data_IF_367950551875
#
_entry.id   IF_367950551875
#
_cell.length_a   1.000
_cell.length_b   1.000
_cell.length_c   1.000
_cell.angle_alpha   90.00
_cell.angle_beta   90.00
_cell.angle_gamma   90.00
#
_symmetry.space_group_name_H-M   'P 1'
#
loop_
_entity.id
_entity.type
_entity.pdbx_description
1 polymer ?
#
# COMPACT_ATOMS: atom_id res chain seq x y z
N UNK A 1 -9.12 15.27 -1.01
CA UNK A 1 -7.90 16.50 -1.15
C UNK A 1 -9.13 17.54 -1.08
N UNK A 2 -8.44 18.35 -0.40
CA UNK A 2 -9.23 19.52 -0.43
C UNK A 2 -9.81 20.74 -1.72
N UNK A 3 -10.76 20.97 -1.61
CA UNK A 3 -11.10 22.09 -3.12
C UNK A 3 -9.82 22.88 -3.47
N UNK A 4 -9.41 23.67 -2.35
CA UNK A 4 -8.37 24.97 -3.04
C UNK A 4 -6.98 23.60 -3.79
N UNK A 5 -7.00 22.49 -2.66
CA UNK A 5 -5.06 22.07 -3.42
C UNK A 5 -6.20 21.36 -4.66
N UNK A 6 -6.96 20.51 -5.18
CA UNK A 6 -7.60 20.70 -6.51
C UNK A 6 -7.41 21.54 -7.53
N UNK A 7 -8.17 23.04 -7.06
CA UNK A 7 -7.98 23.65 -7.86
C UNK A 7 -6.39 24.23 -7.93
N UNK A 8 -5.67 24.56 -7.17
CA UNK A 8 -4.58 24.70 -7.36
C UNK A 8 -3.08 24.03 -8.14
N UNK A 9 -3.81 22.37 -7.66
CA UNK A 9 -3.14 21.61 -8.80
C UNK A 9 -3.62 21.46 -10.02
N UNK A 10 -4.89 21.66 -10.49
CA UNK A 10 -5.04 21.72 -11.58
C UNK A 10 -4.97 23.08 -12.53
N UNK A 11 -4.52 24.20 -11.94
CA UNK A 11 -4.32 25.10 -12.75
C UNK A 11 -3.10 24.84 -12.76
N UNK A 12 -1.79 24.19 -11.90
CA UNK A 12 -0.60 24.16 -12.25
C UNK A 12 -0.43 23.02 -13.93
N UNK A 13 -1.25 22.06 -13.64
CA UNK A 13 -0.76 21.24 -14.54
C UNK A 13 -1.05 21.14 -16.01
N UNK A 14 -2.77 22.11 -16.29
CA UNK A 14 -3.38 23.28 -17.24
C UNK A 14 -1.87 24.03 -17.41
N UNK A 15 -1.86 24.48 -16.88
CA UNK A 15 -0.31 25.61 -17.36
C UNK A 15 0.89 24.90 -17.92
N UNK A 16 1.17 23.65 -17.38
CA UNK A 16 2.32 22.84 -18.18
C UNK A 16 1.76 22.29 -19.63
N UNK A 17 0.38 21.97 -19.61
CA UNK A 17 -0.63 21.32 -20.69
C UNK A 17 -0.21 22.65 -22.00
N UNK A 18 -0.82 24.18 -21.18
CA UNK A 18 -0.38 25.40 -22.17
C UNK A 18 1.04 25.03 -22.75
N UNK A 19 1.69 25.33 -22.11
CA UNK A 19 3.29 24.95 -22.45
C UNK A 19 3.76 24.21 -23.31
N UNK A 20 2.92 22.93 -23.36
CA UNK A 20 3.44 21.80 -24.30
C UNK A 20 2.61 22.25 -25.63
N UNK A 21 1.34 22.68 -25.57
CA UNK A 21 0.71 22.88 -26.73
C UNK A 21 1.49 24.21 -27.37
N UNK A 22 1.24 24.96 -26.60
CA UNK A 22 1.85 26.36 -27.47
C UNK A 22 3.79 26.12 -27.62
N UNK A 23 4.32 24.65 -27.64
CA UNK A 23 5.85 24.61 -27.83
C UNK A 23 6.26 24.76 -28.97
N UNK A 24 5.24 24.90 -29.95
CA UNK A 24 5.79 25.37 -31.51
C UNK A 24 5.77 26.72 -32.27
N UNK A 25 5.06 27.52 -31.21
CA UNK A 25 5.06 29.17 -30.86
C UNK A 25 5.58 29.95 -30.40
N UNK A 26 6.99 30.43 -30.72
CA UNK A 26 7.89 31.37 -29.95
C UNK A 26 7.09 32.24 -29.34
N UNK A 27 6.21 33.06 -29.50
CA UNK A 27 5.03 34.38 -29.10
C UNK A 27 4.58 33.60 -27.93
N UNK A 28 3.87 32.58 -28.12
CA UNK A 28 2.79 32.09 -27.32
C UNK A 28 3.15 31.10 -26.12
N UNK A 29 4.76 30.85 -26.47
CA UNK A 29 5.70 29.90 -25.71
C UNK A 29 5.86 30.55 -24.24
N UNK A 30 6.56 31.87 -24.79
CA UNK A 30 6.88 32.94 -23.69
C UNK A 30 5.63 33.65 -22.67
N UNK A 31 5.27 33.31 -22.94
CA UNK A 31 3.71 34.37 -22.58
C UNK A 31 3.09 32.14 -21.49
N UNK A 32 3.00 31.37 -22.17
CA UNK A 32 2.75 30.34 -21.73
C UNK A 32 3.67 29.79 -20.41
N UNK A 33 4.96 30.32 -20.40
CA UNK A 33 6.09 29.86 -19.66
C UNK A 33 5.95 30.77 -18.30
N UNK A 34 5.20 32.17 -18.30
CA UNK A 34 5.65 32.86 -17.32
C UNK A 34 3.88 32.45 -16.40
N UNK A 35 2.69 32.21 -17.52
CA UNK A 35 1.45 31.35 -16.80
C UNK A 35 1.74 30.46 -16.16
N UNK A 36 3.06 29.47 -16.57
CA UNK A 36 3.39 28.47 -15.51
C UNK A 36 4.12 28.90 -14.44
N UNK A 37 4.98 29.71 -14.72
CA UNK A 37 5.46 30.07 -13.37
C UNK A 37 4.51 30.88 -12.50
N UNK A 38 3.85 31.75 -12.74
CA UNK A 38 2.69 32.10 -11.89
C UNK A 38 1.63 31.23 -11.35
N UNK A 39 1.42 29.95 -12.13
CA UNK A 39 0.63 29.03 -11.60
C UNK A 39 0.93 28.27 -10.40
N UNK A 40 2.12 27.94 -10.54
CA UNK A 40 3.20 27.05 -9.44
C UNK A 40 3.63 27.59 -8.88
N UNK A 41 4.35 28.85 -8.85
CA UNK A 41 4.77 30.17 -7.84
C UNK A 41 4.40 31.28 -7.34
N UNK A 42 2.97 31.00 -6.76
CA UNK A 42 1.85 32.06 -6.69
C UNK A 42 2.18 33.45 -6.03
N UNK A 43 3.30 32.90 -5.09
CA UNK A 43 3.76 33.96 -4.01
C UNK A 43 5.45 33.97 -4.10
N UNK A 44 5.99 35.33 -4.53
CA UNK A 44 7.53 35.39 -4.86
C UNK A 44 8.13 35.26 -3.13
N UNK A 45 9.21 33.99 -3.08
CA UNK A 45 9.92 34.29 -1.94
C UNK A 45 11.40 34.96 -1.99
N UNK A 46 11.31 35.93 -0.73
CA UNK A 46 11.96 37.10 -0.29
C UNK A 46 13.75 36.38 -0.50
N UNK A 47 13.65 34.85 -0.68
CA UNK A 47 14.72 34.29 -0.43
C UNK A 47 15.24 33.62 -2.00
N UNK A 48 16.32 33.96 -2.68
CA UNK A 48 16.96 33.39 -3.95
C UNK A 48 16.92 31.90 -3.69
N UNK A 49 17.38 31.32 -2.85
CA UNK A 49 18.04 29.71 -2.48
C UNK A 49 16.95 29.14 -2.64
N UNK A 50 15.30 29.75 -1.82
CA UNK A 50 13.93 29.25 -1.67
C UNK A 50 13.41 28.96 -2.74
N UNK A 51 14.30 30.19 -3.62
CA UNK A 51 13.30 29.99 -5.30
C UNK A 51 13.83 28.72 -5.99
N UNK A 52 15.17 29.26 -6.22
CA UNK A 52 15.47 27.82 -6.94
C UNK A 52 15.50 26.11 -6.33
N UNK A 53 15.68 25.93 -4.98
CA UNK A 53 14.94 24.60 -4.40
C UNK A 53 13.63 24.79 -4.92
N UNK A 54 12.84 25.68 -4.93
CA UNK A 54 10.91 25.65 -5.17
C UNK A 54 11.31 24.95 -6.96
N UNK A 55 11.92 25.68 -7.76
CA UNK A 55 11.69 25.14 -9.19
C UNK A 55 12.25 24.05 -9.22
N UNK A 56 13.53 23.76 -8.33
CA UNK A 56 13.63 22.50 -8.76
C UNK A 56 13.20 21.14 -8.03
N UNK A 57 12.11 21.19 -7.05
CA UNK A 57 11.36 20.27 -6.54
C UNK A 57 9.89 20.42 -7.57
N UNK A 58 9.50 21.47 -8.00
CA UNK A 58 8.30 21.51 -9.66
C UNK A 58 8.83 20.44 -10.11
N UNK A 59 10.23 20.83 -11.13
CA UNK A 59 10.76 20.27 -12.03
C UNK A 59 10.93 18.40 -11.70
N UNK A 60 11.41 18.51 -10.74
CA UNK A 60 11.81 16.82 -10.24
C UNK A 60 10.41 16.00 -9.96
N UNK A 61 9.45 16.82 -9.42
CA UNK A 61 8.34 16.20 -9.38
C UNK A 61 7.44 16.07 -10.28
N UNK A 62 7.14 17.12 -11.27
CA UNK A 62 6.90 16.59 -12.63
C UNK A 62 7.33 15.85 -13.78
N UNK A 63 8.75 15.61 -13.48
CA UNK A 63 9.17 14.53 -14.20
C UNK A 63 8.90 13.04 -13.98
N UNK A 64 8.80 12.98 -12.37
CA UNK A 64 8.40 11.59 -12.02
C UNK A 64 6.81 11.69 -12.22
N UNK A 65 6.14 12.28 -12.45
CA UNK A 65 4.58 12.14 -12.70
C UNK A 65 4.88 12.12 -13.92
N UNK A 66 5.53 12.55 -15.21
CA UNK A 66 5.78 12.36 -16.25
C UNK A 66 6.47 10.73 -17.08
N UNK A 67 7.68 10.10 -16.43
CA UNK A 67 7.76 8.96 -16.04
C UNK A 67 7.11 7.68 -15.70
N UNK A 68 6.27 8.06 -14.33
CA UNK A 68 5.39 6.90 -13.92
C UNK A 68 4.27 7.17 -14.43
N UNK A 69 3.94 7.88 -15.60
CA UNK A 69 2.31 7.44 -16.49
C UNK A 69 3.14 6.92 -17.48
N UNK A 70 3.91 6.60 -18.28
CA UNK A 70 4.67 5.82 -19.46
C UNK A 70 4.52 4.61 -18.97
N UNK A 71 3.27 3.63 -18.97
CA UNK A 71 3.72 1.92 -18.06
C UNK A 71 4.27 1.06 -19.36
N UNK A 72 4.35 1.44 -20.67
CA UNK A 72 4.85 0.56 -21.73
C UNK A 72 5.92 1.01 -21.94
N UNK A 73 7.24 1.75 -21.82
CA UNK A 73 8.31 2.28 -22.03
C UNK A 73 8.42 3.44 -22.38
N UNK A 74 9.37 4.49 -21.86
CA UNK A 74 8.99 5.83 -22.72
C UNK A 74 9.52 6.74 -23.79
N UNK A 75 8.94 7.16 -24.87
CA UNK A 75 9.19 7.61 -25.92
C UNK A 75 11.16 7.57 -25.92
N UNK A 76 11.20 7.44 -27.55
CA UNK A 76 12.67 7.83 -27.88
C UNK A 76 13.14 9.49 -27.35
N UNK A 77 14.11 10.06 -26.96
CA UNK A 77 14.10 10.88 -26.69
C UNK A 77 13.05 12.02 -25.61
N UNK A 78 12.63 11.01 -24.62
CA UNK A 78 11.90 11.38 -24.13
C UNK A 78 12.28 12.61 -22.59
N UNK A 79 13.57 12.13 -22.34
CA UNK A 79 14.55 12.82 -21.65
C UNK A 79 15.22 14.08 -21.84
N UNK A 80 15.36 14.37 -23.41
CA UNK A 80 15.73 15.32 -24.06
C UNK A 80 14.75 16.23 -24.35
N UNK A 81 13.52 15.50 -24.68
CA UNK A 81 12.21 17.00 -24.76
C UNK A 81 11.72 17.28 -23.05
N UNK A 82 11.75 16.74 -22.27
CA UNK A 82 11.81 16.72 -20.64
C UNK A 82 12.76 18.51 -20.26
N UNK A 83 13.86 18.14 -20.55
CA UNK A 83 14.85 19.15 -20.54
C UNK A 83 14.57 20.67 -21.42
N UNK A 84 14.49 20.27 -22.75
CA UNK A 84 14.20 21.05 -23.74
C UNK A 84 12.69 22.07 -23.55
N UNK A 85 11.86 21.27 -22.84
CA UNK A 85 10.67 22.14 -22.23
C UNK A 85 10.53 23.11 -21.06
N UNK A 86 11.83 22.54 -20.04
CA UNK A 86 12.35 23.00 -18.93
C UNK A 86 13.47 24.14 -18.79
N UNK A 87 14.42 23.42 -19.92
CA UNK A 87 15.48 24.11 -19.47
C UNK A 87 15.97 25.32 -18.20
N UNK A 88 16.31 23.76 -17.54
CA UNK A 88 16.46 24.23 -16.18
C UNK A 88 18.29 23.53 -16.32
N UNK A 89 19.39 24.23 -16.20
CA UNK A 89 20.81 24.21 -16.20
C UNK A 89 20.94 22.88 -14.92
N UNK A 90 20.89 23.53 -13.62
CA UNK A 90 21.00 22.56 -12.65
C UNK A 90 20.68 21.47 -12.91
N UNK A 91 19.30 21.13 -13.35
CA UNK A 91 19.39 19.40 -13.48
C UNK A 91 19.92 19.05 -14.74
N UNK A 92 20.82 19.20 -15.76
CA UNK A 92 21.81 18.66 -16.25
C UNK A 92 22.86 18.04 -15.45
N UNK A 93 23.20 18.47 -14.57
CA UNK A 93 24.06 17.58 -13.72
C UNK A 93 23.94 16.36 -12.74
N UNK A 94 23.10 16.65 -12.25
CA UNK A 94 22.13 15.35 -11.54
C UNK A 94 21.51 14.10 -12.64
N UNK A 95 22.28 13.22 -11.60
CA UNK A 95 21.41 11.85 -12.75
C UNK A 95 19.66 11.76 -12.38
N UNK A 96 18.76 12.11 -13.00
CA UNK A 96 17.45 12.58 -12.28
C UNK A 96 16.75 10.60 -12.19
N UNK A 97 17.54 9.76 -11.84
CA UNK A 97 17.15 8.34 -12.27
C UNK A 97 16.38 7.84 -10.29
N UNK A 98 17.44 8.42 -9.23
CA UNK A 98 16.85 7.57 -8.67
C UNK A 98 17.30 7.97 -7.11
N UNK A 99 17.18 8.99 -6.71
CA UNK A 99 17.66 9.83 -5.22
C UNK A 99 16.20 9.82 -4.65
N UNK A 100 15.64 9.85 -3.17
CA UNK A 100 14.68 10.42 -2.84
C UNK A 100 14.62 11.77 -2.67
N UNK A 101 12.97 12.36 -3.02
CA UNK A 101 12.47 13.08 -1.98
C UNK A 101 12.94 14.27 -1.16
N UNK A 102 13.22 12.90 -0.08
CA UNK A 102 13.46 13.83 1.49
C UNK A 102 15.14 13.88 1.21
N UNK A 103 15.61 13.06 1.00
CA UNK A 103 17.60 13.23 0.37
C UNK A 103 17.74 14.55 0.54
N UNK A 104 17.01 14.96 -1.20
CA UNK A 104 16.98 16.61 -1.40
C UNK A 104 17.55 17.50 -1.19
N UNK A 105 16.25 17.46 0.53
CA UNK A 105 16.43 19.25 1.08
C UNK A 105 17.41 18.78 2.18
N UNK A 106 18.30 17.88 2.47
CA UNK A 106 19.71 17.91 3.21
C UNK A 106 21.14 17.73 2.65
N UNK A 107 20.64 18.02 1.11
CA UNK A 107 21.97 17.95 0.13
C UNK A 107 22.36 19.53 0.27
N UNK A 108 22.77 19.96 1.26
CA UNK A 108 23.66 20.91 0.72
C UNK A 108 25.01 21.01 -0.07
N UNK A 109 24.73 21.96 -0.83
CA UNK A 109 25.68 21.28 -1.94
C UNK A 109 27.17 20.70 -1.90
N UNK A 110 26.67 19.68 -1.87
CA UNK A 110 28.23 18.60 -2.02
C UNK A 110 28.07 17.42 -3.22
N UNK A 111 28.52 17.14 -3.79
CA UNK A 111 28.45 15.78 -4.33
C UNK A 111 29.08 14.78 -3.42
N UNK A 112 28.68 13.59 -3.51
CA UNK A 112 29.04 11.81 -3.14
C UNK A 112 30.21 11.83 -3.25
N UNK A 113 31.50 12.74 -3.37
CA UNK A 113 33.09 12.09 -4.05
C UNK A 113 32.85 11.03 -3.87
N UNK A 114 33.35 9.86 -4.34
CA UNK A 114 34.17 8.96 -4.40
C UNK A 114 34.92 8.69 -4.08
N UNK A 115 35.76 8.91 -3.11
CA UNK A 115 37.41 8.72 -2.19
C UNK A 115 38.47 7.86 -3.24
N UNK A 116 39.05 8.18 -4.22
CA UNK A 116 39.71 8.18 -5.54
C UNK A 116 40.63 9.58 -5.32
N UNK A 117 41.58 9.42 -5.15
CA UNK A 117 42.65 10.82 -5.52
C UNK A 117 42.76 10.71 -6.53
N UNK A 118 42.19 11.52 -7.49
CA UNK A 118 41.83 12.05 -9.10
C UNK A 118 42.89 13.59 -9.32
N UNK A 119 43.51 13.15 -9.85
CA UNK A 119 44.78 14.22 -10.10
C UNK A 119 44.22 15.75 -10.49
N UNK A 120 44.50 16.58 -9.46
CA UNK A 120 43.89 17.87 -9.91
C UNK A 120 44.01 18.36 -11.74
N UNK A 121 45.27 17.88 -12.12
CA UNK A 121 45.36 17.97 -13.84
C UNK A 121 43.81 17.15 -14.47
N UNK A 122 43.96 16.16 -13.94
CA UNK A 122 42.57 14.92 -14.32
C UNK A 122 41.21 15.42 -14.27
N UNK A 123 41.05 15.94 -12.77
CA UNK A 123 40.01 16.97 -13.12
C UNK A 123 39.31 18.01 -13.64
N UNK A 124 41.04 18.70 -13.94
CA UNK A 124 40.64 20.06 -14.49
C UNK A 124 40.39 20.14 -16.24
N UNK A 125 41.14 18.71 -16.35
CA UNK A 125 40.91 18.09 -17.99
C UNK A 125 39.25 17.72 -17.89
N UNK A 126 38.87 17.17 -17.29
CA UNK A 126 37.34 16.49 -17.30
C UNK A 126 36.70 17.53 -17.46
N UNK A 127 36.77 18.08 -16.55
CA UNK A 127 35.85 20.25 -16.59
C UNK A 127 36.06 20.60 -17.73
N UNK A 128 37.14 20.84 -18.53
CA UNK A 128 37.24 21.04 -19.84
C UNK A 128 36.48 20.14 -20.75
N UNK A 129 36.51 18.92 -21.05
CA UNK A 129 36.01 18.09 -21.51
C UNK A 129 33.95 18.10 -21.67
N UNK A 130 33.87 18.01 -20.47
CA UNK A 130 32.48 17.87 -20.01
C UNK A 130 32.30 19.49 -20.29
N UNK A 131 32.85 20.65 -20.21
CA UNK A 131 32.34 22.29 -20.81
C UNK A 131 32.12 22.00 -21.75
N UNK A 132 32.73 21.55 -23.09
CA UNK A 132 32.10 21.43 -24.40
C UNK A 132 31.09 20.66 -24.97
N UNK A 133 30.90 19.53 -24.23
CA UNK A 133 29.71 18.49 -24.14
C UNK A 133 28.59 19.56 -23.72
N UNK A 134 28.57 20.14 -22.47
CA UNK A 134 27.49 20.68 -22.24
C UNK A 134 27.09 22.04 -22.66
N UNK A 135 28.22 22.45 -23.19
CA UNK A 135 27.82 23.77 -24.23
C UNK A 135 27.23 23.59 -25.72
N UNK A 136 27.77 21.93 -26.17
CA UNK A 136 26.94 21.86 -27.29
C UNK A 136 26.05 21.15 -26.60
N UNK A 137 25.09 20.85 -25.67
CA UNK A 137 24.05 19.93 -25.38
C UNK A 137 22.77 21.03 -25.17
N UNK A 138 23.57 22.34 -24.26
CA UNK A 138 23.17 23.48 -24.24
C UNK A 138 22.15 24.25 -25.81
N UNK A 139 23.41 24.02 -26.18
CA UNK A 139 22.71 24.85 -28.03
C UNK A 139 21.82 23.47 -28.30
N UNK A 140 22.17 22.78 -28.42
CA UNK A 140 20.72 21.28 -29.39
C UNK A 140 19.57 21.60 -28.02
N UNK A 141 19.48 22.33 -26.72
CA UNK A 141 18.35 22.34 -26.14
C UNK A 141 17.58 23.70 -26.92
N UNK A 142 18.53 24.98 -26.59
CA UNK A 142 18.31 26.11 -27.47
C UNK A 142 17.74 26.04 -28.63
N UNK A 143 17.92 25.10 -29.40
CA UNK A 143 17.73 24.78 -31.14
C UNK A 143 15.94 23.89 -31.12
N UNK A 144 16.52 23.15 -30.06
CA UNK A 144 14.48 22.48 -29.59
C UNK A 144 14.10 23.46 -29.12
N UNK A 145 13.99 24.49 -28.86
CA UNK A 145 12.70 25.55 -28.46
C UNK A 145 12.62 26.54 -29.83
N UNK A 146 13.43 26.54 -30.50
CA UNK A 146 13.11 27.52 -31.86
C UNK A 146 12.21 26.53 -32.57
N UNK A 147 11.27 27.46 -32.98
CA UNK A 147 10.48 26.82 -34.23
C UNK A 147 11.01 26.45 -35.49
N UNK A 148 10.08 25.50 -36.36
CA UNK A 148 10.87 25.40 -37.57
C UNK A 148 12.14 24.53 -37.51
N UNK A 149 12.33 24.17 -36.41
CA UNK A 149 13.84 23.72 -36.27
C UNK A 149 13.86 21.98 -36.66
N UNK A 150 14.25 20.74 -36.68
CA UNK A 150 13.75 19.37 -36.66
C UNK A 150 13.85 18.99 -35.36
N UNK A 151 14.70 19.60 -34.46
CA UNK A 151 14.84 19.28 -33.00
C UNK A 151 13.72 20.02 -32.29
N UNK A 152 12.79 20.49 -32.66
CA UNK A 152 11.73 21.52 -31.77
C UNK A 152 10.57 20.78 -32.64
N UNK A 153 10.16 20.40 -33.94
CA UNK A 153 8.98 19.28 -34.47
C UNK A 153 9.35 18.03 -33.91
N UNK A 154 10.24 17.23 -33.11
CA UNK A 154 10.58 16.06 -32.77
C UNK A 154 10.57 16.19 -31.03
N UNK A 155 10.91 17.35 -30.36
CA UNK A 155 10.30 17.51 -28.85
C UNK A 155 9.11 17.73 -28.79
N UNK A 156 8.36 18.61 -29.62
CA UNK A 156 7.03 18.99 -29.29
C UNK A 156 5.75 17.70 -29.82
N UNK A 157 6.25 17.00 -30.77
CA UNK A 157 5.61 15.64 -30.66
C UNK A 157 5.97 14.67 -29.95
N UNK A 158 6.60 14.52 -28.92
CA UNK A 158 7.29 13.55 -27.75
C UNK A 158 6.82 14.27 -26.95
N UNK A 159 6.85 15.53 -26.57
CA UNK A 159 5.52 16.19 -25.72
C UNK A 159 3.79 15.85 -25.57
N UNK A 160 3.71 16.25 -26.67
CA UNK A 160 2.38 16.00 -27.11
C UNK A 160 1.80 14.75 -27.02
N UNK A 161 2.87 13.60 -26.66
CA UNK A 161 2.08 12.30 -27.35
C UNK A 161 1.88 12.22 -25.25
N UNK A 162 3.08 12.39 -24.56
CA UNK A 162 2.84 12.57 -23.03
C UNK A 162 1.02 13.44 -22.39
N UNK A 163 1.49 14.54 -23.37
CA UNK A 163 0.35 15.34 -23.19
C UNK A 163 -0.99 15.15 -22.81
N UNK A 164 -0.78 13.96 -24.22
CA UNK A 164 -2.55 13.33 -24.96
C UNK A 164 -2.44 11.79 -23.87
N UNK A 165 -2.19 11.32 -22.85
CA UNK A 165 -2.08 10.80 -21.84
C UNK A 165 -1.90 11.06 -20.47
N UNK A 166 -1.65 12.47 -20.19
CA UNK A 166 -1.72 13.14 -19.08
C UNK A 166 -3.54 13.86 -18.88
N UNK A 167 -3.65 14.33 -20.07
CA UNK A 167 -5.10 14.74 -20.35
C UNK A 167 -6.19 13.94 -20.12
N UNK A 168 -6.43 12.57 -20.61
CA UNK A 168 -7.19 11.39 -20.20
C UNK A 168 -7.65 11.35 -18.79
N UNK A 169 -6.34 11.41 -17.72
CA UNK A 169 -6.64 11.94 -16.12
C UNK A 169 -6.60 12.97 -15.67
N UNK A 170 -6.32 13.96 -16.06
CA UNK A 170 -6.18 14.91 -15.71
C UNK A 170 -6.13 15.56 -14.08
N UNK A 171 -7.20 15.44 -13.79
CA UNK A 171 -7.36 15.96 -11.91
C UNK A 171 -6.55 14.29 -11.02
N UNK A 172 -6.47 13.52 -11.77
CA UNK A 172 -5.92 12.39 -10.61
C UNK A 172 -4.10 12.97 -10.61
N UNK A 173 -3.55 13.36 -12.16
CA UNK A 173 -2.04 13.30 -12.25
C UNK A 173 -1.80 14.99 -11.89
N UNK A 174 -2.72 15.72 -11.68
CA UNK A 174 -2.97 17.17 -11.12
C UNK A 174 -2.56 16.87 -9.67
N UNK A 175 -3.36 16.52 -8.97
CA UNK A 175 -3.56 15.94 -7.28
C UNK A 175 -1.74 15.55 -7.26
N UNK A 176 -2.17 14.01 -8.32
CA UNK A 176 -0.65 13.82 -8.05
C UNK A 176 0.84 14.24 -8.09
N UNK A 177 0.78 15.71 -8.56
CA UNK A 177 1.71 16.41 -8.94
C UNK A 177 2.39 17.30 -7.98
N UNK A 178 1.26 17.73 -7.47
CA UNK A 178 1.22 19.00 -6.15
C UNK A 178 1.36 17.82 -5.17
N UNK A 179 1.11 16.29 -4.66
CA UNK A 179 1.60 15.86 -3.93
C UNK A 179 2.76 15.60 -3.86
N UNK A 180 3.40 15.34 -5.09
CA UNK A 180 5.17 15.09 -4.78
C UNK A 180 5.80 16.25 -4.35
N UNK A 181 5.27 17.17 -4.55
CA UNK A 181 6.07 18.54 -4.23
C UNK A 181 5.65 18.89 -2.48
N UNK A 182 4.74 18.69 -2.38
CA UNK A 182 4.18 18.62 -0.57
C UNK A 182 5.15 17.68 0.12
N UNK A 183 5.15 16.64 -0.47
CA UNK A 183 6.46 15.05 0.00
C UNK A 183 7.81 15.54 -0.10
N UNK A 184 8.04 16.77 -0.50
CA UNK A 184 9.84 17.45 -0.65
C UNK A 184 10.08 18.09 1.07
N UNK A 185 8.93 18.38 1.52
CA UNK A 185 9.58 19.18 2.70
C UNK A 185 10.25 19.98 2.58
N UNK A 186 10.36 21.09 1.42
CA UNK A 186 10.43 22.13 0.91
C UNK A 186 9.85 23.36 1.85
N UNK A 187 10.04 24.35 2.10
CA UNK A 187 9.78 25.45 3.27
C UNK A 187 9.09 26.70 2.19
N UNK A 188 9.31 26.13 1.00
CA UNK A 188 8.22 27.62 -0.25
C UNK A 188 7.21 26.73 -0.46
N UNK A 189 6.88 25.32 0.77
CA UNK A 189 5.28 24.86 -0.08
C UNK A 189 4.56 25.59 1.11
N UNK A 190 5.06 26.02 2.23
CA UNK A 190 4.34 26.60 3.50
C UNK A 190 3.12 28.31 2.44
N UNK A 191 3.76 28.47 1.88
CA UNK A 191 3.22 30.13 0.98
C UNK A 191 2.39 29.37 0.02
N UNK A 192 1.69 28.08 -0.14
CA UNK A 192 0.49 27.75 -1.12
C UNK A 192 -0.95 27.97 0.01
N UNK A 193 -1.32 28.95 -0.89
CA UNK A 193 -3.12 29.41 0.00
C UNK A 193 -3.68 28.08 0.40
N UNK A 194 -3.61 26.53 -0.07
CA UNK A 194 -3.93 25.33 0.28
C UNK A 194 -3.15 24.64 1.12
N UNK A 195 -1.89 25.25 2.22
CA UNK A 195 -0.88 24.61 2.89
C UNK A 195 -1.82 24.40 4.29
N UNK A 196 -2.60 25.33 4.70
CA UNK A 196 -3.20 25.39 5.89
C UNK A 196 -4.41 24.13 5.75
N UNK A 197 -5.08 23.58 4.87
CA UNK A 197 -5.59 22.56 4.63
C UNK A 197 -5.13 21.00 4.85
N UNK A 198 -3.70 21.15 5.03
CA UNK A 198 -2.48 19.79 5.64
C UNK A 198 -3.36 19.50 7.12
N UNK A 199 -3.27 20.51 7.77
CA UNK A 199 -3.48 19.78 8.98
C UNK A 199 -4.70 19.22 9.22
N UNK A 200 -5.81 19.41 8.15
CA UNK A 200 -7.03 19.36 8.52
C UNK A 200 -7.22 17.93 7.68
N UNK A 201 -6.32 17.58 6.92
CA UNK A 201 -6.34 16.37 6.24
C UNK A 201 -6.95 15.15 7.28
N UNK A 202 -7.77 14.29 6.74
CA UNK A 202 -7.91 13.60 7.16
C UNK A 202 -8.33 11.85 5.82
N UNK A 203 -7.57 10.95 6.22
CA UNK A 203 -7.86 9.76 5.32
C UNK A 203 -8.48 8.75 5.86
N UNK A 204 -9.32 8.18 5.54
CA UNK A 204 -10.15 7.03 5.78
C UNK A 204 -10.30 5.61 5.10
N UNK A 205 -10.68 4.21 5.52
CA UNK A 205 -10.10 3.25 5.03
C UNK A 205 -11.37 2.13 5.87
N UNK A 206 -12.21 1.96 4.89
CA UNK A 206 -13.65 1.19 5.77
C UNK A 206 -13.46 -0.44 5.53
N UNK A 207 -13.17 -1.30 6.56
CA UNK A 207 -13.42 -2.56 6.43
C UNK A 207 -14.59 -3.04 6.88
N UNK A 208 -15.42 -3.91 6.26
CA UNK A 208 -16.73 -4.27 6.58
C UNK A 208 -16.71 -6.36 6.81
N UNK A 209 -17.28 -6.42 7.66
CA UNK A 209 -17.44 -7.80 7.60
C UNK A 209 -18.86 -8.22 7.93
N UNK A 210 -19.62 -9.45 7.99
CA UNK A 210 -20.78 -9.61 8.56
C UNK A 210 -20.41 -10.76 10.01
N UNK A 211 -21.06 -11.26 10.76
CA UNK A 211 -21.27 -11.98 11.94
C UNK A 211 -22.21 -12.98 11.46
N UNK A 212 -22.09 -13.92 11.74
CA UNK A 212 -23.34 -15.22 11.77
C UNK A 212 -24.21 -14.64 12.77
N UNK A 213 -25.58 -15.27 13.45
CA UNK A 213 -26.61 -15.35 14.57
C UNK A 213 -25.80 -15.75 15.69
N UNK A 214 -25.80 -15.32 16.72
CA UNK A 214 -25.34 -15.95 18.02
C UNK A 214 -26.11 -16.17 19.30
N UNK A 215 -26.18 -17.22 19.93
CA UNK A 215 -26.89 -17.70 21.37
C UNK A 215 -26.94 -16.89 22.09
N UNK A 216 -27.62 -16.46 23.40
CA UNK A 216 -27.72 -15.83 24.39
C UNK A 216 -25.79 -16.25 25.36
N UNK A 217 -25.69 -15.09 25.96
CA UNK A 217 -24.41 -15.36 27.00
C UNK A 217 -22.92 -15.84 26.57
N UNK A 218 -23.13 -15.52 25.26
CA UNK A 218 -22.07 -16.30 24.13
C UNK A 218 -20.43 -15.55 24.40
N UNK A 219 -19.43 -15.86 24.46
CA UNK A 219 -18.30 -14.74 23.52
C UNK A 219 -17.77 -15.32 22.37
N UNK A 220 -17.80 -14.15 21.49
CA UNK A 220 -17.63 -14.38 20.22
C UNK A 220 -16.10 -13.42 19.45
N UNK A 221 -15.43 -14.18 18.78
CA UNK A 221 -14.79 -12.94 17.70
C UNK A 221 -15.49 -12.50 16.29
N UNK A 222 -15.29 -11.12 16.27
CA UNK A 222 -15.84 -10.95 15.07
C UNK A 222 -15.35 -10.24 14.26
N UNK A 223 -14.00 -9.94 14.19
CA UNK A 223 -12.78 -9.58 13.25
C UNK A 223 -11.74 -9.88 14.05
N UNK A 224 -10.23 -10.32 13.07
CA UNK A 224 -9.28 -10.61 13.74
C UNK A 224 -8.43 -10.42 12.15
N UNK A 225 -7.68 -9.38 11.79
CA UNK A 225 -6.85 -9.56 10.76
C UNK A 225 -5.48 -8.55 11.51
N UNK A 226 -4.38 -8.61 10.30
CA UNK A 226 -3.19 -8.21 10.27
C UNK A 226 -2.67 -6.99 9.95
N UNK A 227 -2.23 -5.62 10.16
CA UNK A 227 -2.56 -5.00 9.64
C UNK A 227 -1.07 -4.02 9.41
N UNK A 228 0.24 -3.85 8.27
CA UNK A 228 1.37 -3.98 7.80
C UNK A 228 1.30 -2.27 7.83
N UNK A 229 2.13 -1.94 8.62
CA UNK A 229 2.70 -0.17 8.90
C UNK A 229 3.70 0.34 8.52
N UNK A 230 3.75 0.62 6.96
CA UNK A 230 5.23 0.30 6.37
C UNK A 230 5.65 2.47 6.19
N UNK A 231 4.81 2.79 7.35
CA UNK A 231 5.30 4.35 7.67
C UNK A 231 4.84 4.79 8.90
N UNK A 232 5.17 5.09 9.80
CA UNK A 232 4.71 5.75 10.91
C UNK A 232 3.77 6.54 10.84
N UNK A 233 2.72 6.10 12.09
CA UNK A 233 1.54 7.29 11.54
C UNK A 233 0.34 7.25 12.79
N UNK A 234 0.03 8.30 12.31
CA UNK A 234 -1.18 8.67 13.97
C UNK A 234 -2.35 8.02 13.07
N UNK A 235 -3.23 6.89 14.01
CA UNK A 235 -3.94 6.43 13.41
C UNK A 235 -5.36 6.09 15.05
N UNK A 236 -6.83 6.06 14.14
CA UNK A 236 -7.87 5.86 14.78
C UNK A 236 -8.62 5.02 14.37
N UNK A 237 -8.75 4.07 14.94
CA UNK A 237 -9.92 2.74 14.61
C UNK A 237 -10.80 3.20 15.05
N UNK A 238 -11.98 3.30 14.18
CA UNK A 238 -13.65 3.44 14.98
C UNK A 238 -14.23 2.09 14.62
N UNK A 239 -14.88 1.80 15.45
CA UNK A 239 -15.89 0.17 15.28
C UNK A 239 -17.39 1.34 15.13
N UNK A 240 -17.92 0.45 14.38
CA UNK A 240 -19.05 0.60 13.50
C UNK A 240 -19.97 -0.66 14.14
N UNK A 241 -21.22 -0.81 15.16
CA UNK A 241 -21.91 -2.37 15.11
C UNK A 241 -23.07 -2.25 15.74
N UNK A 242 -23.78 -3.02 15.90
CA UNK A 242 -25.33 -3.24 16.62
C UNK A 242 -24.78 -3.95 17.64
N UNK A 243 -23.81 -4.54 18.14
CA UNK A 243 -23.59 -5.26 19.16
C UNK A 243 -23.32 -4.38 20.16
N UNK A 244 -24.14 -5.29 21.76
CA UNK A 244 -24.30 -4.20 22.62
C UNK A 244 -22.70 -4.49 23.73
N UNK A 245 -22.23 -5.02 23.43
CA UNK A 245 -20.54 -5.20 24.26
C UNK A 245 -19.69 -5.70 23.05
N UNK A 246 -18.91 -4.87 22.58
CA UNK A 246 -17.81 -5.37 21.51
C UNK A 246 -16.56 -4.11 22.06
N UNK A 247 -15.68 -4.89 21.87
CA UNK A 247 -14.46 -4.50 22.50
C UNK A 247 -13.16 -4.70 21.25
N UNK A 248 -12.82 -3.62 20.72
CA UNK A 248 -11.35 -3.83 20.03
C UNK A 248 -10.06 -3.55 20.44
N UNK A 249 -9.74 -4.58 20.46
CA UNK A 249 -8.11 -4.39 21.11
C UNK A 249 -6.94 -4.93 19.46
N UNK A 250 -6.03 -4.14 20.02
CA UNK A 250 -4.82 -3.84 19.04
C UNK A 250 -3.59 -4.46 19.43
N UNK A 251 -2.83 -5.03 19.26
CA UNK A 251 -1.67 -5.64 19.62
C UNK A 251 -0.62 -5.17 18.53
N UNK A 252 0.77 -4.83 19.13
CA UNK A 252 1.46 -4.72 17.87
C UNK A 252 2.37 -6.23 17.93
N UNK A 253 2.74 -6.89 16.42
CA UNK A 253 3.20 -8.44 16.72
C UNK A 253 4.12 -8.66 16.72
N UNK A 254 5.60 -6.86 16.76
CA UNK A 254 6.99 -7.14 16.44
C UNK A 254 7.46 -6.82 18.92
N UNK A 255 6.24 -6.29 19.47
CA UNK A 255 6.88 -5.82 20.92
C UNK A 255 5.57 -6.63 21.62
N UNK A 256 4.56 -7.44 21.15
CA UNK A 256 3.87 -7.94 22.12
C UNK A 256 3.06 -7.05 22.95
N UNK A 257 3.35 -6.11 22.77
CA UNK A 257 1.96 -4.80 23.36
C UNK A 257 0.71 -4.32 22.85
N UNK A 258 0.19 -4.10 23.74
CA UNK A 258 -1.42 -3.83 23.66
C UNK A 258 -1.33 -2.08 23.29
N UNK A 259 -1.47 -1.60 21.78
CA UNK A 259 -1.96 -0.30 22.22
C UNK A 259 -3.24 -0.01 23.22
N UNK A 260 -3.07 1.49 24.12
CA UNK A 260 -3.70 1.55 24.99
C UNK A 260 -5.38 2.02 24.56
N UNK A 261 -6.14 2.22 25.79
CA UNK A 261 -7.21 2.02 25.84
C UNK A 261 -8.26 2.85 26.51
N UNK A 262 -8.68 3.64 26.47
CA UNK A 262 -9.65 4.73 26.84
C UNK A 262 -10.82 4.58 26.88
N UNK A 263 -11.78 3.99 28.72
CA UNK A 263 -13.22 3.50 28.11
C UNK A 263 -13.63 2.67 27.33
N UNK A 264 -12.38 1.62 27.15
CA UNK A 264 -12.60 0.42 26.64
C UNK A 264 -12.26 0.48 25.20
N UNK A 265 -12.29 2.07 24.93
CA UNK A 265 -12.08 2.20 23.08
C UNK A 265 -10.77 2.91 22.88
N UNK A 266 -10.36 1.66 21.75
CA UNK A 266 -8.95 2.50 21.32
C UNK A 266 -8.72 3.91 20.77
N UNK A 267 -8.29 4.71 21.45
CA UNK A 267 -7.48 6.39 21.46
C UNK A 267 -6.91 6.82 19.92
N UNK A 268 -6.52 7.69 19.42
CA UNK A 268 -5.61 7.77 18.72
C UNK A 268 -4.41 7.33 18.89
N UNK A 269 -3.57 7.19 18.39
CA UNK A 269 -2.22 6.49 18.79
C UNK A 269 -1.16 6.65 17.73
N UNK A 270 0.30 6.68 17.92
CA UNK A 270 1.49 6.98 17.05
C UNK A 270 1.77 5.42 16.65
N UNK A 271 1.14 4.77 15.09
CA UNK A 271 1.81 3.42 15.07
C UNK A 271 2.51 3.43 13.69
N UNK A 272 3.94 3.08 14.65
CA UNK A 272 5.14 2.99 14.26
C UNK A 272 5.13 2.07 12.85
N UNK A 273 5.77 1.78 12.51
CA UNK A 273 6.32 1.14 11.19
C UNK A 273 7.20 -0.22 11.80
N UNK A 274 6.57 -1.54 11.25
CA UNK A 274 6.73 -2.92 11.53
C UNK A 274 7.53 -3.62 10.73
N UNK A 275 7.64 -5.22 11.13
CA UNK A 275 7.66 -6.29 9.98
C UNK A 275 6.70 -6.91 10.29
N UNK A 276 6.18 -7.81 11.90
CA UNK A 276 5.11 -8.79 11.68
C UNK A 276 3.72 -8.35 11.81
N UNK A 277 3.51 -6.64 11.43
CA UNK A 277 2.00 -6.04 11.78
C UNK A 277 1.58 -5.41 12.63
N UNK A 278 0.18 -5.11 13.03
CA UNK A 278 -0.47 -4.94 13.83
C UNK A 278 -1.92 -6.16 13.77
N UNK A 279 -1.54 -6.37 14.91
CA UNK A 279 -3.10 -7.78 14.71
C UNK A 279 -4.04 -6.86 15.41
N UNK A 280 -5.45 -6.46 14.93
CA UNK A 280 -6.68 -5.94 15.75
C UNK A 280 -7.44 -7.21 15.50
N UNK A 281 -8.49 -7.00 16.77
CA UNK A 281 -9.08 -8.02 17.33
C UNK A 281 -10.43 -7.70 17.76
N UNK A 282 -11.54 -8.15 17.13
CA UNK A 282 -12.95 -7.26 18.13
C UNK A 282 -13.82 -8.35 18.39
N UNK A 283 -13.39 -8.73 19.85
CA UNK A 283 -14.09 -9.51 20.73
C UNK A 283 -15.60 -8.63 21.00
N UNK A 284 -16.79 -9.84 21.05
CA UNK A 284 -18.58 -9.25 21.59
C UNK A 284 -18.74 -10.31 22.22
N UNK A 285 -19.33 -10.00 23.04
CA UNK A 285 -20.33 -10.78 23.95
C UNK A 285 -21.99 -10.56 24.06
N UNK A 286 -22.52 -12.12 23.62
CA UNK A 286 -24.10 -11.90 23.56
C UNK A 286 -24.83 -11.77 25.26
N UNK A 287 -25.37 -10.59 25.38
CA UNK A 287 -26.05 -10.62 26.52
C UNK A 287 -27.20 -12.07 27.32
N UNK A 288 -27.96 -11.66 27.87
CA UNK A 288 -28.98 -12.67 28.00
C UNK A 288 -30.27 -12.77 26.82
N UNK A 289 -30.02 -11.80 25.81
CA UNK A 289 -30.83 -11.74 24.64
C UNK A 289 -29.82 -13.04 23.18
N UNK A 290 -30.48 -13.37 22.60
CA UNK A 290 -29.94 -13.85 21.10
C UNK A 290 -29.86 -12.47 20.14
N UNK A 291 -28.38 -12.52 19.10
CA UNK A 291 -28.15 -11.53 18.80
C UNK A 291 -28.19 -11.81 17.42
N UNK A 292 -29.22 -11.43 16.30
CA UNK A 292 -28.95 -11.69 15.16
C UNK A 292 -27.78 -11.19 14.57
N UNK A 293 -27.66 -12.20 13.20
CA UNK A 293 -26.51 -11.82 12.25
C UNK A 293 -26.93 -10.16 11.54
N UNK A 294 -25.61 -9.41 11.59
CA UNK A 294 -25.19 -8.07 11.06
C UNK A 294 -24.28 -7.60 10.32
N UNK A 295 -24.05 -6.55 10.20
CA UNK A 295 -22.64 -5.92 9.66
C UNK A 295 -21.91 -5.01 10.67
N UNK A 296 -20.46 -5.40 10.73
CA UNK A 296 -19.50 -5.11 11.67
C UNK A 296 -18.87 -4.20 10.60
N UNK A 297 -18.52 -3.08 10.90
CA UNK A 297 -17.47 -2.48 10.50
C UNK A 297 -16.16 -1.50 10.98
N UNK A 298 -15.23 -1.92 10.53
CA UNK A 298 -14.41 -1.30 11.68
C UNK A 298 -13.72 0.40 10.01
N UNK A 299 -13.69 1.65 10.50
CA UNK A 299 -13.07 2.49 9.78
C UNK A 299 -12.09 2.56 11.00
N UNK A 300 -10.81 2.45 9.90
CA UNK A 300 -9.16 3.17 9.93
C UNK A 300 -9.12 4.81 9.55
N UNK A 301 -8.71 5.90 10.46
CA UNK A 301 -8.99 6.79 10.16
C UNK A 301 -7.06 7.59 10.56
N UNK A 302 -6.65 7.89 9.55
CA UNK A 302 -5.23 8.68 9.66
C UNK A 302 -5.47 9.93 8.54
N UNK A 303 -4.01 10.48 9.51
CA UNK A 303 -3.51 12.22 8.40
C UNK A 303 -3.11 11.78 7.07
N UNK A 304 -2.06 11.00 6.73
CA UNK A 304 -1.83 11.04 5.58
C UNK A 304 -2.03 9.48 4.80
N UNK A 305 -1.52 8.93 3.51
CA UNK A 305 -1.85 8.23 2.61
C UNK A 305 -0.07 7.34 2.44
N UNK A 306 0.32 6.61 2.62
CA UNK A 306 -0.40 5.21 2.88
C UNK A 306 -1.25 5.20 4.40
N UNK A 307 -2.49 4.42 4.29
CA UNK A 307 -2.71 4.03 5.68
C UNK A 307 -2.35 2.64 5.50
N UNK A 308 -2.26 1.85 6.78
CA UNK A 308 -1.98 0.12 6.95
C UNK A 308 -2.75 -0.28 6.17
N UNK A 309 -1.96 -1.27 5.37
CA UNK A 309 -2.49 -2.18 4.51
C UNK A 309 -2.85 -3.75 4.87
N UNK A 310 -4.10 -4.27 4.83
CA UNK A 310 -4.45 -6.29 5.58
C UNK A 310 -3.14 -6.68 5.15
N UNK A 311 -2.49 -7.38 5.53
CA UNK A 311 -1.77 -9.03 5.05
C UNK A 311 -2.70 -9.75 3.79
N UNK A 312 -3.43 -9.75 4.26
CA UNK A 312 -4.19 -10.68 3.04
C UNK A 312 -5.51 -9.74 2.32
N UNK A 313 -5.70 -10.46 0.90
CA UNK A 313 -6.41 -9.54 0.35
C UNK A 313 -8.05 -9.64 0.73
N UNK A 314 -8.62 -10.50 1.75
CA UNK A 314 -9.89 -10.42 2.25
C UNK A 314 -9.53 -10.51 3.87
N UNK A 315 -10.78 -9.93 4.49
CA UNK A 315 -10.34 -9.67 6.04
C UNK A 315 -11.33 -11.11 6.67
N UNK A 316 -10.59 -11.76 7.40
CA UNK A 316 -11.54 -13.20 8.00
C UNK A 316 -12.67 -12.40 9.07
N UNK A 317 -13.63 -13.55 8.81
CA UNK A 317 -14.83 -13.29 10.09
C UNK A 317 -15.53 -14.50 10.09
N UNK A 318 -14.72 -15.62 9.83
CA UNK A 318 -15.17 -17.22 10.23
C UNK A 318 -13.66 -17.49 11.04
N UNK A 319 -14.18 -18.30 12.61
CA UNK A 319 -13.49 -18.41 13.57
C UNK A 319 -14.00 -19.79 14.07
N UNK A 320 -12.49 -20.68 14.44
CA UNK A 320 -13.31 -22.30 15.13
C UNK A 320 -12.88 -21.65 16.61
N UNK A 321 -14.20 -21.65 17.64
CA UNK A 321 -14.28 -21.67 18.70
C UNK A 321 -14.06 -22.78 19.66
N UNK A 322 -13.16 -22.94 20.87
CA UNK A 322 -12.68 -23.95 21.45
C UNK A 322 -13.35 -23.23 22.89
N UNK A 323 -14.18 -23.75 23.81
CA UNK A 323 -15.06 -23.34 25.13
C UNK A 323 -14.26 -24.16 25.79
N UNK A 324 -13.74 -24.54 26.88
CA UNK A 324 -13.30 -25.38 28.07
C UNK A 324 -13.93 -24.43 28.97
N UNK A 325 -15.23 -25.33 30.28
CA UNK A 325 -15.57 -24.98 31.28
C UNK A 325 -15.21 -25.99 32.36
N UNK A 326 -14.57 -25.65 33.42
CA UNK A 326 -14.11 -26.81 34.55
C UNK A 326 -14.28 -25.53 35.90
N UNK A 327 -14.66 -26.27 37.31
CA UNK A 327 -14.62 -25.85 38.40
C UNK A 327 -13.12 -25.57 39.24
N UNK A 328 -12.56 -24.23 39.99
CA UNK A 328 -11.67 -23.94 40.50
C UNK A 328 -11.59 -25.06 41.30
N UNK A 329 -10.60 -25.78 41.80
CA UNK A 329 -10.27 -26.57 43.02
C UNK A 329 -9.15 -26.08 43.50
N UNK A 330 -9.34 -25.33 44.51
CA UNK A 330 -8.14 -24.48 45.65
C UNK A 330 -7.22 -25.33 45.79
N UNK A 331 -6.23 -24.99 45.57
CA UNK A 331 -4.66 -25.56 46.08
C UNK A 331 -3.98 -24.44 46.31
N UNK A 332 -2.41 -25.01 46.86
CA UNK A 332 -1.14 -24.12 47.37
C UNK A 332 -0.63 -23.24 46.66
N UNK A 333 -0.42 -23.48 45.45
CA UNK A 333 -0.08 -22.65 43.97
C UNK A 333 -0.83 -21.70 43.60
N UNK A 334 -2.22 -21.90 43.89
CA UNK A 334 -2.65 -20.66 43.44
C UNK A 334 -3.25 -20.66 42.10
N UNK A 335 -3.37 -21.63 41.49
CA UNK A 335 -2.92 -22.23 39.75
C UNK A 335 -4.82 -22.59 39.56
N UNK A 336 -5.67 -21.54 38.88
CA UNK A 336 -7.10 -22.06 38.36
C UNK A 336 -6.86 -23.11 37.45
N UNK A 337 -6.25 -23.06 36.29
CA UNK A 337 -5.98 -24.11 35.66
C UNK A 337 -4.60 -24.29 34.92
N UNK A 338 -4.22 -25.71 34.44
CA UNK A 338 -2.93 -25.54 33.61
C UNK A 338 -3.51 -26.66 32.12
N UNK A 339 -3.30 -26.00 31.02
CA UNK A 339 -3.19 -26.78 29.64
C UNK A 339 -2.29 -27.18 28.78
N UNK A 340 -1.79 -28.01 28.26
CA UNK A 340 -1.03 -27.92 27.22
C UNK A 340 -1.73 -27.99 26.07
N UNK A 341 -0.89 -27.21 24.72
CA UNK A 341 -1.22 -27.11 23.35
C UNK A 341 -0.11 -27.45 22.85
N UNK A 342 -0.36 -28.24 21.80
CA UNK A 342 0.21 -28.92 20.68
C UNK A 342 0.14 -28.77 19.43
N UNK A 343 0.87 -27.73 18.42
CA UNK A 343 1.03 -27.00 17.65
C UNK A 343 1.56 -27.59 16.28
N UNK A 344 0.47 -28.18 15.27
CA UNK A 344 1.31 -28.44 14.30
C UNK A 344 1.53 -27.29 13.28
N UNK A 345 1.38 -26.69 12.95
CA UNK A 345 1.63 -25.24 11.82
C UNK A 345 1.37 -24.00 12.73
N UNK A 346 2.07 -22.42 12.56
CA UNK A 346 2.00 -21.66 13.15
C UNK A 346 0.46 -20.69 12.76
N UNK A 347 -0.11 -20.72 13.61
CA UNK A 347 -1.77 -20.49 14.21
C UNK A 347 -1.91 -18.84 15.16
N UNK A 348 -2.61 -17.69 14.44
CA UNK A 348 -2.73 -16.68 15.47
C UNK A 348 -4.24 -16.99 16.51
N UNK A 349 -4.28 -17.23 17.34
CA UNK A 349 -4.98 -17.26 18.68
C UNK A 349 -5.52 -16.26 19.13
N UNK A 350 -6.36 -16.62 19.87
CA UNK A 350 -6.81 -15.47 20.79
C UNK A 350 -7.18 -16.23 22.25
N UNK A 351 -6.78 -16.09 23.36
CA UNK A 351 -7.17 -16.43 24.39
C UNK A 351 -8.08 -16.00 25.52
N UNK A 352 -9.53 -15.88 25.87
CA UNK A 352 -10.36 -14.83 26.40
C UNK A 352 -10.51 -16.13 27.92
N UNK A 353 -10.44 -15.81 29.19
CA UNK A 353 -10.85 -16.42 30.33
C UNK A 353 -11.90 -15.74 31.05
N UNK A 354 -12.59 -16.69 32.28
CA UNK A 354 -14.02 -15.82 32.91
C UNK A 354 -13.97 -16.88 33.68
N UNK A 355 -13.97 -15.88 34.83
CA UNK A 355 -14.65 -17.02 36.81
C UNK A 355 -15.83 -16.22 36.53
N UNK A 356 -16.85 -17.50 37.00
CA UNK A 356 -18.11 -17.28 37.52
C UNK A 356 -18.14 -16.19 38.63
N UNK A 357 -17.12 -15.56 39.65
CA UNK A 357 -17.49 -14.76 40.47
C UNK A 357 -16.62 -13.21 39.62
N UNK A 358 -17.46 -12.63 39.54
CA UNK A 358 -16.88 -11.56 38.95
C UNK A 358 -15.71 -10.17 39.71
N UNK A 359 -15.70 -10.58 40.93
CA UNK A 359 -14.45 -9.67 41.46
C UNK A 359 -13.31 -10.57 42.12
N UNK A 360 -12.62 -11.64 41.37
CA UNK A 360 -11.61 -12.60 41.71
C UNK A 360 -10.48 -11.48 40.79
N UNK A 361 -9.52 -11.03 41.12
CA UNK A 361 -8.02 -10.90 40.37
C UNK A 361 -7.65 -12.20 40.25
N UNK A 362 -7.07 -11.87 38.76
CA UNK A 362 -6.63 -13.55 37.61
C UNK A 362 -5.81 -13.06 36.79
N UNK A 363 -4.34 -13.59 36.62
CA UNK A 363 -3.80 -13.55 35.87
C UNK A 363 -3.22 -14.58 34.73
N UNK A 364 -3.67 -14.40 33.38
CA UNK A 364 -3.29 -15.40 32.24
C UNK A 364 -1.67 -15.37 31.62
N UNK A 365 -1.03 -16.57 31.48
CA UNK A 365 0.00 -16.45 30.90
C UNK A 365 0.07 -17.47 29.56
N UNK A 366 0.86 -17.39 28.87
CA UNK A 366 1.44 -18.15 27.64
C UNK A 366 2.73 -18.76 28.37
N UNK A 367 3.08 -20.04 28.07
CA UNK A 367 4.20 -20.30 28.34
C UNK A 367 4.91 -21.05 27.15
N UNK A 368 5.78 -20.85 26.91
CA UNK A 368 6.86 -21.54 25.89
C UNK A 368 8.15 -21.93 26.61
N UNK A 369 8.07 -23.74 26.48
CA UNK A 369 9.50 -24.50 27.22
C UNK A 369 9.20 -23.62 28.61
N UNK A 370 8.12 -23.14 29.36
CA UNK A 370 8.18 -22.66 31.05
C UNK A 370 8.67 -21.01 31.22
N UNK A 371 9.13 -20.78 30.09
CA UNK A 371 9.39 -18.83 29.83
C UNK A 371 7.50 -18.53 30.00
N UNK A 372 7.86 -17.33 30.01
CA UNK A 372 6.33 -16.36 29.88
C UNK A 372 6.78 -15.40 28.62
N UNK A 373 5.87 -15.86 27.54
CA UNK A 373 6.21 -14.87 26.54
C UNK A 373 5.03 -14.02 26.23
N UNK A 374 3.53 -14.45 26.95
CA UNK A 374 2.42 -13.15 27.56
C UNK A 374 1.69 -13.55 28.49
N UNK A 375 1.65 -12.21 29.14
CA UNK A 375 0.63 -12.48 30.10
C UNK A 375 -0.20 -10.61 30.17
N UNK A 376 -1.31 -11.24 30.72
CA UNK A 376 -2.76 -10.60 30.75
C UNK A 376 -3.34 -10.74 32.30
N UNK A 377 -3.45 -9.65 32.89
CA UNK A 377 -4.05 -9.69 34.17
C UNK A 377 -5.58 -8.46 33.85
N UNK A 378 -6.44 -9.04 34.33
CA UNK A 378 -7.45 -8.87 34.91
C UNK A 378 -8.96 -9.21 35.78
N UNK A 379 -10.01 -8.00 36.26
CA UNK A 379 -11.02 -8.60 37.19
C UNK A 379 -12.10 -8.94 36.72
N UNK A 380 -12.62 -10.27 37.19
CA UNK A 380 -13.64 -11.62 36.80
C UNK A 380 -13.04 -12.20 35.56
N UNK A 381 -12.11 -11.25 34.64
CA UNK A 381 -11.82 -11.90 33.29
C UNK A 381 -10.43 -11.44 32.86
N UNK A 382 -9.77 -11.88 32.15
CA UNK A 382 -8.42 -11.70 31.64
C UNK A 382 -8.77 -12.35 30.12
N UNK A 383 -7.45 -11.43 29.24
CA UNK A 383 -8.01 -11.96 27.83
C UNK A 383 -6.70 -11.43 27.07
N UNK A 384 -5.72 -12.35 26.11
CA UNK A 384 -4.61 -12.48 25.57
C UNK A 384 -5.13 -12.35 23.85
N UNK A 385 -5.46 -10.60 23.17
CA UNK A 385 -5.83 -10.60 22.21
C UNK A 385 -5.23 -11.21 20.68
N UNK A 386 -4.26 -11.19 21.03
CA UNK A 386 -3.22 -11.60 19.61
C UNK A 386 -2.32 -12.53 20.21
N UNK A 387 -1.91 -13.78 19.63
CA UNK A 387 -0.68 -14.35 19.68
C UNK A 387 -0.86 -15.76 18.73
N UNK A 388 1.04 -15.22 18.02
CA UNK A 388 0.55 -16.65 17.00
C UNK A 388 1.86 -17.67 18.26
N UNK A 389 1.10 -19.12 17.75
CA UNK A 389 1.65 -20.03 18.22
C UNK A 389 2.55 -20.65 17.03
N UNK A 390 3.79 -21.05 17.62
CA UNK A 390 4.54 -21.38 16.28
C UNK A 390 4.23 -22.95 16.31
N UNK A 391 4.45 -23.95 15.39
CA UNK A 391 4.58 -25.13 15.47
C UNK A 391 6.11 -25.59 15.26
N UNK A 392 5.75 -26.58 16.38
CA UNK A 392 7.27 -27.31 16.34
C UNK A 392 7.52 -27.42 15.23
N UNK A 393 8.64 -27.30 14.42
CA UNK A 393 9.24 -27.56 13.18
C UNK A 393 9.87 -28.80 14.11
N UNK A 394 10.26 -30.10 13.51
CA UNK A 394 10.98 -31.30 13.83
C UNK A 394 12.29 -30.79 12.98
N UNK A 395 13.77 -30.75 14.22
CA UNK A 395 14.54 -30.54 13.33
C UNK A 395 15.13 -31.69 13.00
N UNK A 396 14.97 -31.97 12.01
CA UNK A 396 15.79 -32.91 10.91
C UNK A 396 16.90 -32.85 10.00
N UNK A 397 17.69 -32.22 10.75
CA UNK A 397 19.33 -32.07 10.55
C UNK A 397 20.37 -32.42 11.14
N UNK A 398 20.37 -33.67 11.48
CA UNK A 398 21.06 -34.04 11.99
C UNK A 398 22.21 -35.53 11.38
N UNK A 399 22.86 -34.24 10.43
CA UNK A 399 23.83 -35.01 9.22
C UNK A 399 24.86 -33.99 9.04
N UNK A 400 25.67 -33.74 9.61
CA UNK A 400 26.91 -33.27 9.55
C UNK A 400 27.85 -34.58 8.33
N UNK A 401 28.12 -34.19 7.39
CA UNK A 401 29.52 -34.65 6.84
C UNK A 401 29.73 -34.18 5.11
N UNK A 402 30.88 -33.62 5.17
CA UNK A 402 31.55 -33.47 3.75
C UNK A 402 31.51 -32.84 2.65
N UNK A 403 32.37 -31.35 2.58
CA UNK A 403 32.81 -30.99 1.54
C UNK A 403 33.44 -31.98 0.64
N UNK A 404 33.21 -31.99 -0.63
CA UNK A 404 33.94 -32.29 -1.80
C UNK A 404 33.58 -32.01 -3.39
N UNK A 405 34.43 -31.78 -4.39
CA UNK A 405 34.21 -30.56 -5.39
C UNK A 405 34.33 -31.53 -6.78
N UNK A 406 33.81 -31.25 -7.46
CA UNK A 406 34.01 -31.68 -9.22
C UNK A 406 34.15 -32.64 -9.80
N UNK A 407 33.68 -33.18 -11.33
CA UNK A 407 33.06 -33.69 -12.14
C UNK A 407 34.58 -34.63 -12.64
N UNK A 408 34.01 -35.78 -13.15
CA UNK A 408 33.98 -36.11 -14.43
C UNK A 408 33.25 -37.25 -15.51
N UNK A 409 32.23 -37.01 -16.12
CA UNK A 409 32.12 -38.28 -17.69
C UNK A 409 32.55 -39.61 -17.61
N UNK A 410 32.00 -40.54 -18.33
CA UNK A 410 31.76 -41.76 -19.03
C UNK A 410 32.17 -42.38 -18.00
N UNK A 411 32.07 -44.51 -18.10
CA UNK A 411 31.02 -44.79 -18.89
C UNK A 411 30.69 -46.11 -18.66
N UNK A 412 29.42 -46.94 -18.84
CA UNK A 412 29.39 -48.16 -18.44
C UNK A 412 27.70 -48.68 -18.45
N UNK A 413 27.11 -49.94 -19.19
CA UNK A 413 25.42 -50.14 -19.14
C UNK A 413 25.71 -52.03 -19.44
N UNK A 414 24.79 -52.35 -19.41
CA UNK A 414 23.33 -52.22 -18.89
C UNK A 414 23.17 -53.20 -17.54
N UNK A 415 21.66 -53.30 -17.01
CA UNK A 415 20.46 -53.41 -17.42
C UNK A 415 19.57 -53.35 -16.20
N UNK A 416 18.02 -53.20 -16.17
CA UNK A 416 17.47 -52.90 -17.02
C UNK A 416 15.73 -52.01 -16.92
N UNK A 417 15.29 -51.34 -17.26
CA UNK A 417 14.06 -50.96 -16.73
C UNK A 417 13.34 -50.80 -18.03
N UNK A 418 12.09 -51.34 -17.62
CA UNK A 418 10.28 -50.70 -17.98
C UNK A 418 9.68 -50.43 -19.51
N UNK A 419 9.29 -50.85 -19.93
CA UNK A 419 7.65 -50.21 -20.58
C UNK A 419 7.92 -49.73 -21.79
N UNK A 420 7.05 -50.06 -22.71
CA UNK A 420 6.85 -49.04 -23.87
C UNK A 420 4.86 -49.68 -24.24
N UNK A 421 4.35 -47.49 -24.26
CA UNK A 421 3.45 -48.01 -25.30
C UNK A 421 3.90 -46.65 -26.44
N UNK A 422 3.57 -47.10 -27.72
CA UNK A 422 4.13 -46.23 -28.88
C UNK A 422 3.64 -46.35 -30.22
N UNK A 423 2.89 -45.87 -30.67
CA UNK A 423 2.09 -45.78 -32.47
C UNK A 423 2.90 -45.64 -32.96
N UNK A 424 2.63 -46.23 -34.21
CA UNK A 424 2.02 -45.73 -35.22
C UNK A 424 2.08 -46.80 -36.57
N UNK A 425 0.51 -46.81 -37.42
CA UNK A 425 0.41 -46.85 -38.91
C UNK A 425 0.88 -48.53 -39.20
N UNK A 426 -0.11 -48.70 -40.05
CA UNK A 426 -0.96 -48.27 -41.19
C UNK A 426 -2.18 -49.20 -41.66
N UNK A 427 -2.71 -48.71 -42.49
CA UNK A 427 -3.69 -50.07 -43.38
C UNK A 427 -5.46 -49.69 -43.70
N UNK A 428 -5.59 -49.14 -44.41
CA UNK A 428 -6.90 -49.52 -45.46
C UNK A 428 -8.11 -50.31 -45.02
N UNK A 429 -9.46 -49.76 -44.62
CA UNK A 429 -9.82 -49.89 -46.01
C UNK A 429 -11.77 -48.98 -45.79
N UNK A 430 -12.03 -48.49 -46.37
CA UNK A 430 -13.69 -47.89 -47.24
C UNK A 430 -14.77 -49.12 -46.11
N UNK A 431 -16.03 -47.78 -45.62
CA UNK A 431 -17.04 -47.45 -46.71
C UNK A 431 -18.20 -46.52 -46.72
N UNK A 432 -18.66 -45.38 -47.16
CA UNK A 432 -19.99 -44.72 -47.14
C UNK A 432 -20.88 -44.17 -46.17
N UNK A 433 -21.36 -43.10 -46.83
CA UNK A 433 -22.91 -42.30 -46.47
C UNK A 433 -23.31 -41.41 -45.24
N UNK A 434 -22.69 -39.95 -45.60
CA UNK A 434 -23.45 -38.88 -45.71
C UNK A 434 -25.06 -39.30 -44.97
N UNK A 435 -25.32 -37.73 -43.97
CA UNK A 435 -26.06 -37.36 -43.96
C UNK A 435 -26.36 -36.11 -42.87
N UNK A 436 -27.76 -35.13 -43.48
CA UNK A 436 -27.66 -33.66 -43.20
C UNK A 436 -29.03 -33.20 -42.46
N UNK A 437 -29.98 -32.17 -41.95
CA UNK A 437 -29.05 -30.88 -41.52
C UNK A 437 -30.08 -30.85 -39.91
N UNK A 438 -29.44 -30.34 -38.94
CA UNK A 438 -29.05 -28.80 -38.60
C UNK A 438 -30.70 -27.73 -38.35
N UNK A 439 -30.91 -27.11 -37.29
CA UNK A 439 -31.48 -26.40 -36.68
C UNK A 439 -32.43 -26.66 -35.94
N UNK A 440 -33.00 -26.13 -35.17
CA UNK A 440 -33.16 -24.66 -34.33
C UNK A 440 -33.57 -24.67 -33.11
N UNK A 441 -33.69 -22.95 -32.03
CA UNK A 441 -33.93 -22.80 -30.91
C UNK A 441 -35.56 -23.01 -30.81
N UNK A 442 -35.88 -22.68 -29.62
CA UNK A 442 -37.33 -21.88 -28.87
C UNK A 442 -37.12 -21.73 -27.78
N UNK A 443 -37.31 -20.59 -27.49
CA UNK A 443 -37.52 -20.40 -25.91
C UNK A 443 -39.43 -20.49 -25.34
N UNK A 444 -39.44 -21.22 -24.39
CA UNK A 444 -40.87 -20.56 -23.92
C UNK A 444 -41.06 -19.87 -22.58
N UNK A 445 -41.36 -19.47 -21.54
CA UNK A 445 -41.53 -18.64 -20.66
C UNK A 445 -42.91 -19.05 -20.13
N UNK A 446 -42.92 -19.81 -19.10
CA UNK A 446 -43.98 -19.91 -17.92
C UNK A 446 -44.35 -18.91 -16.72
N UNK A 447 -45.36 -18.38 -16.48
CA UNK A 447 -46.34 -17.37 -15.64
C UNK A 447 -46.21 -18.37 -14.32
N UNK A 448 -46.08 -17.54 -13.14
CA UNK A 448 -46.94 -18.16 -11.82
C UNK A 448 -47.66 -16.69 -11.73
N UNK A 449 -48.54 -17.13 -10.21
CA UNK A 449 -49.63 -15.71 -9.89
C UNK A 449 -49.04 -15.15 -8.50
N UNK A 450 -49.56 -14.19 -8.63
CA UNK A 450 -49.60 -13.14 -7.31
C UNK A 450 -51.08 -13.53 -6.54
N UNK A 451 -50.92 -13.73 -4.86
CA UNK A 451 -51.88 -13.90 -3.98
C UNK A 451 -51.80 -13.09 -2.89
N UNK A 452 -52.28 -12.36 -2.11
CA UNK A 452 -51.72 -11.29 -1.57
C UNK A 452 -50.92 -10.89 -0.10
N UNK A 453 -51.08 -9.48 0.07
CA UNK A 453 -50.16 -9.07 1.51
C UNK A 453 -51.00 -8.62 2.35
N UNK A 454 -51.26 -9.07 3.64
CA UNK A 454 -51.80 -8.37 4.44
C UNK A 454 -51.33 -7.77 5.30
N UNK A 455 -51.50 -6.59 5.55
CA UNK A 455 -51.33 -5.34 6.63
C UNK A 455 -52.19 -5.31 7.61
N UNK A 456 -51.67 -5.10 9.11
CA UNK A 456 -51.87 -4.91 10.34
C UNK A 456 -51.87 -3.14 10.60
N UNK A 457 -53.20 -2.05 10.21
CA UNK A 457 -53.00 -0.74 10.38
C UNK A 457 -52.66 -0.56 11.89
N UNK A 458 -51.86 0.20 12.29
CA UNK A 458 -51.76 0.78 13.81
C UNK A 458 -52.52 1.67 13.99
N UNK A 459 -53.87 1.14 15.39
CA UNK A 459 -54.60 2.34 15.79
C UNK A 459 -54.00 2.81 16.79
N UNK A 460 -54.67 4.29 16.74
CA UNK A 460 -54.44 5.28 17.63
C UNK A 460 -54.50 4.73 19.51
N UNK A 461 -54.18 4.73 20.44
CA UNK A 461 -54.03 5.58 21.68
C UNK A 461 -53.08 5.67 22.74
#
# INVERSE_FOLDING_TARGET
ESYRFTEQSLAILKAVGNVIVSFKDKGKLSVALKDLQAAHYPIPLHNKELTTQHFRVFHISLWRLMKNTQLTRPPPNFKFAFRAMVLDLELLDFSLEEVSLAEWVDVKCCLPVNDKECFPEEVAAAIKIQAMWRGTYVRLLMRARTPDTKENASVADTLQKVWGILELNLEQYAVSLLRLMFKSKCKSIESYPCYQDEDTKIVFADYTVTYADQPPNTWFIVFRETFLVPQDVILLPKVYTTLPVCMLHVVNNDTMEQVPKVFQKVVPYHYTKNKKGYTFVAEAFSGATYVPSSRWKLRLIGSYNPLPCLSRESPCNTFTMKEIRDYYIPNDKKILFRYSVKVASPHPVTVHVRTSKPDVFIRLQILENEEIIVSSTGKGQAIIPAVNFLGSEKVASSQSHGEKREELVTLGSPDSHTISEGQKSSGTSKTTRKGKDKSSEKDKTAKEKQAPRFEPQVGVV
#
